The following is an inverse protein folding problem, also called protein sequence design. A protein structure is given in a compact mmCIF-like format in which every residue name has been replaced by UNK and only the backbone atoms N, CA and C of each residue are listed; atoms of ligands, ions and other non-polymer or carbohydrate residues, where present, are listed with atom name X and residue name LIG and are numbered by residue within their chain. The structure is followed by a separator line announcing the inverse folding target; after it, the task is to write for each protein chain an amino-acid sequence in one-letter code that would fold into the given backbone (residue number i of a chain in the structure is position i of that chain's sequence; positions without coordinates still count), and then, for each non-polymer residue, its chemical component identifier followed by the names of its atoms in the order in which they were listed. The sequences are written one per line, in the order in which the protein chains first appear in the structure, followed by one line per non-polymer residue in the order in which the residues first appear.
data_IF_296834970998
#
_entry.id   IF_296834970998
#
_cell.length_a   1.000
_cell.length_b   1.000
_cell.length_c   1.000
_cell.angle_alpha   90.00
_cell.angle_beta   90.00
_cell.angle_gamma   90.00
#
_symmetry.space_group_name_H-M   'P 1'
#
loop_
_entity.id
_entity.type
_entity.pdbx_description
1 polymer ?
#
# COMPACT_ATOMS: atom_id res chain seq x y z
N UNK A 1 44.44 -8.83 54.95
CA UNK A 1 44.39 -7.71 55.37
C UNK A 1 45.45 -6.90 54.53
N UNK A 2 44.69 -5.44 53.82
CA UNK A 2 45.53 -4.30 53.21
C UNK A 2 45.95 -4.58 52.01
N UNK A 3 45.27 -3.98 50.43
CA UNK A 3 44.44 -3.05 50.41
C UNK A 3 45.88 -2.17 49.72
N UNK A 4 45.08 -1.52 48.27
CA UNK A 4 45.53 -0.08 47.69
C UNK A 4 46.31 -0.52 46.43
N UNK A 5 45.49 0.21 45.52
CA UNK A 5 44.53 1.95 45.04
C UNK A 5 44.05 1.65 43.71
N UNK A 6 43.21 1.96 43.14
CA UNK A 6 42.59 2.86 41.91
C UNK A 6 43.36 4.02 41.52
N UNK A 7 43.92 3.91 40.47
CA UNK A 7 44.60 5.58 40.25
C UNK A 7 43.52 5.74 38.26
N UNK A 8 42.63 6.02 38.46
CA UNK A 8 42.21 6.47 36.91
C UNK A 8 43.46 7.22 36.01
N UNK A 9 43.01 7.66 35.12
CA UNK A 9 43.79 8.87 34.26
C UNK A 9 43.15 8.79 32.66
N UNK A 10 42.21 9.39 32.28
CA UNK A 10 41.62 9.80 30.98
C UNK A 10 42.70 10.74 30.18
N UNK A 11 42.80 10.44 29.06
CA UNK A 11 43.61 11.27 27.82
C UNK A 11 42.93 11.20 26.50
N UNK A 12 42.52 12.33 26.51
CA UNK A 12 41.69 12.48 24.86
C UNK A 12 42.47 11.95 23.10
N UNK A 13 41.74 12.10 22.70
CA UNK A 13 41.89 11.92 21.16
C UNK A 13 42.89 12.28 20.36
N UNK A 14 43.01 11.95 19.33
CA UNK A 14 42.95 12.31 18.29
C UNK A 14 43.54 11.41 17.19
N UNK A 15 42.61 11.19 15.97
CA UNK A 15 42.68 11.39 14.54
C UNK A 15 43.54 11.33 13.02
N UNK A 16 42.57 10.68 12.56
CA UNK A 16 42.81 10.54 11.23
C UNK A 16 43.93 9.84 10.52
N UNK A 17 43.66 8.98 9.18
CA UNK A 17 44.23 8.61 7.99
C UNK A 17 45.21 7.49 7.86
N UNK A 18 44.49 6.14 7.47
CA UNK A 18 44.86 6.12 6.34
C UNK A 18 44.52 4.17 5.44
N UNK A 19 44.32 5.18 4.49
CA UNK A 19 44.16 4.03 3.60
C UNK A 19 43.91 2.49 3.59
N UNK A 20 42.82 1.59 3.02
CA UNK A 20 42.76 0.96 2.19
C UNK A 20 41.63 0.59 1.49
N UNK A 21 41.71 0.91 0.19
CA UNK A 21 40.74 1.32 -1.04
C UNK A 21 41.07 -0.60 -1.34
N UNK A 22 39.65 -1.07 -1.11
CA UNK A 22 39.35 -2.46 -2.21
C UNK A 22 38.01 -2.52 -1.90
N UNK A 23 37.03 -2.33 -2.94
CA UNK A 23 35.86 -3.98 -2.89
C UNK A 23 35.37 -3.02 -3.90
N UNK A 24 34.56 -2.75 -5.45
CA UNK A 24 34.22 -3.29 -6.33
C UNK A 24 33.56 -2.08 -6.23
N UNK A 25 33.09 -1.36 -7.60
CA UNK A 25 32.14 -0.75 -7.91
C UNK A 25 31.36 -2.02 -8.39
N UNK A 26 30.49 -2.13 -7.95
CA UNK A 26 29.02 -2.48 -8.46
C UNK A 26 28.15 -1.28 -8.06
N UNK A 27 27.93 -0.29 -8.62
CA UNK A 27 26.74 0.26 -9.21
C UNK A 27 25.50 -0.27 -9.00
N UNK A 28 25.15 -1.11 -7.81
CA UNK A 28 23.83 -2.04 -7.81
C UNK A 28 23.05 -1.01 -6.71
N UNK A 29 22.02 -0.13 -7.95
CA UNK A 29 21.20 0.91 -6.82
C UNK A 29 20.50 -0.11 -5.77
N UNK A 30 20.61 -0.18 -4.53
CA UNK A 30 19.42 -1.07 -3.95
C UNK A 30 18.11 -1.06 -4.78
N UNK A 31 17.65 -2.50 -4.58
CA UNK A 31 16.41 -2.82 -5.29
C UNK A 31 15.04 -1.44 -3.92
N UNK A 32 14.74 -0.79 -4.33
CA UNK A 32 13.88 -0.31 -3.59
C UNK A 32 13.24 -1.28 -2.87
N UNK A 33 13.47 -0.99 -1.17
CA UNK A 33 12.98 -1.94 -0.15
C UNK A 33 11.53 -2.16 -0.16
N UNK A 34 10.94 -3.31 -0.07
CA UNK A 34 9.10 -3.18 -0.44
C UNK A 34 8.95 -2.50 1.16
N UNK A 35 7.39 -1.59 0.43
CA UNK A 35 7.30 -0.75 1.76
C UNK A 35 6.86 -1.34 2.23
N UNK A 36 7.35 -1.70 4.31
CA UNK A 36 6.32 -1.72 5.12
C UNK A 36 5.14 -1.20 5.29
N UNK A 37 3.86 -1.92 5.22
CA UNK A 37 2.57 -1.42 4.86
C UNK A 37 2.37 -0.34 6.24
N UNK A 38 2.89 -0.96 7.57
CA UNK A 38 2.35 -0.11 8.37
C UNK A 38 3.20 1.53 8.32
N UNK A 39 3.58 1.31 7.29
CA UNK A 39 4.18 3.28 7.23
C UNK A 39 4.01 3.34 5.85
N UNK A 40 2.96 3.06 4.89
CA UNK A 40 2.44 3.41 3.87
C UNK A 40 1.03 4.30 4.45
N UNK A 41 0.57 5.33 3.97
CA UNK A 41 -1.04 5.74 3.82
C UNK A 41 -1.42 5.29 2.82
N UNK A 42 -2.59 4.94 2.79
CA UNK A 42 -3.28 4.21 2.41
C UNK A 42 -4.39 5.62 1.17
N UNK A 43 -4.56 6.77 1.43
CA UNK A 43 -4.86 7.76 0.70
C UNK A 43 -3.55 8.36 -0.32
N UNK A 44 -2.22 8.02 0.00
CA UNK A 44 -1.43 8.33 -1.20
C UNK A 44 -1.13 6.81 -2.07
N UNK A 45 -1.92 5.93 -1.85
CA UNK A 45 -1.67 5.05 -2.77
C UNK A 45 -2.56 5.12 -4.22
N UNK A 46 -3.35 5.90 -4.43
CA UNK A 46 -4.34 6.41 -5.43
C UNK A 46 -3.91 7.88 -5.30
N UNK A 47 -3.54 7.84 -7.07
CA UNK A 47 -3.31 9.01 -7.90
C UNK A 47 -4.76 9.80 -8.02
N UNK A 48 -4.77 11.05 -8.08
CA UNK A 48 -5.60 11.85 -8.84
C UNK A 48 -6.14 10.64 -10.57
N UNK A 49 -5.83 10.68 -10.90
CA UNK A 49 -5.79 10.35 -12.54
C UNK A 49 -6.18 8.50 -12.54
N UNK A 50 -6.65 7.86 -11.68
CA UNK A 50 -6.82 6.46 -11.56
C UNK A 50 -8.33 6.63 -10.24
N UNK A 51 -8.38 7.42 -9.70
CA UNK A 51 -9.61 8.05 -9.18
C UNK A 51 -10.91 8.54 -10.02
N UNK A 52 -10.27 9.60 -10.88
CA UNK A 52 -11.48 10.43 -11.55
C UNK A 52 -12.23 9.71 -12.47
N UNK A 53 -11.77 8.81 -13.46
CA UNK A 53 -12.55 7.71 -13.82
C UNK A 53 -13.72 6.99 -13.04
N UNK A 54 -13.39 6.93 -11.57
CA UNK A 54 -14.35 6.05 -10.82
C UNK A 54 -15.72 6.90 -9.90
N UNK A 55 -15.08 8.32 -10.20
CA UNK A 55 -15.95 8.83 -9.55
C UNK A 55 -16.24 9.81 -10.25
N UNK A 56 -18.08 10.12 -9.96
CA UNK A 56 -18.89 10.93 -10.33
C UNK A 56 -18.94 12.77 -10.07
N UNK A 57 -18.51 12.43 -9.20
CA UNK A 57 -18.75 13.95 -8.27
C UNK A 57 -17.18 14.80 -8.69
N UNK A 58 -16.19 14.67 -9.13
CA UNK A 58 -15.23 15.08 -8.72
C UNK A 58 -14.46 14.40 -7.84
N UNK A 59 -12.72 14.33 -7.84
CA UNK A 59 -12.22 13.66 -6.49
C UNK A 59 -11.90 14.69 -5.13
N UNK A 60 -12.21 14.44 -4.29
CA UNK A 60 -12.36 15.02 -2.85
C UNK A 60 -11.14 14.41 -2.21
N UNK A 61 -10.29 15.28 -1.42
CA UNK A 61 -9.59 14.98 -0.41
C UNK A 61 -9.95 13.43 0.20
N UNK A 62 -9.30 12.52 0.23
CA UNK A 62 -9.63 10.79 0.28
C UNK A 62 -9.99 11.22 1.89
N UNK A 63 -10.59 10.44 2.57
CA UNK A 63 -11.19 10.47 4.26
C UNK A 63 -10.38 9.18 4.83
N UNK A 64 -9.14 9.50 5.04
CA UNK A 64 -9.01 8.57 6.17
C UNK A 64 -9.43 7.67 7.26
N UNK A 65 -9.06 6.63 7.70
CA UNK A 65 -9.32 5.91 9.00
C UNK A 65 -8.45 4.82 9.35
N UNK A 66 -8.58 4.82 10.49
CA UNK A 66 -7.84 3.81 11.09
C UNK A 66 -8.28 3.12 12.46
N UNK A 67 -8.00 1.49 12.21
CA UNK A 67 -8.76 0.47 13.36
C UNK A 67 -8.24 -0.20 13.66
N UNK A 68 -7.52 -0.78 14.81
CA UNK A 68 -7.05 -1.62 15.21
C UNK A 68 -5.37 -2.24 14.59
N UNK A 69 -4.93 -0.98 13.79
CA UNK A 69 -3.86 -1.11 12.89
C UNK A 69 -3.51 -0.81 11.32
N UNK A 70 -5.05 -1.37 11.34
CA UNK A 70 -5.65 -1.86 9.89
C UNK A 70 -5.74 0.17 9.83
N UNK A 71 -5.15 0.36 8.57
CA UNK A 71 -5.76 1.72 7.83
C UNK A 71 -6.26 1.47 6.41
N UNK A 72 -6.84 2.67 6.46
CA UNK A 72 -8.01 2.84 4.82
C UNK A 72 -8.24 4.09 4.79
N UNK A 73 -8.25 4.81 3.71
CA UNK A 73 -9.34 5.36 2.96
C UNK A 73 -10.30 5.66 1.82
N UNK A 74 -11.13 6.61 2.17
CA UNK A 74 -12.34 6.79 1.16
C UNK A 74 -12.22 7.92 0.27
N UNK A 75 -12.97 7.53 -0.63
CA UNK A 75 -12.93 8.74 -1.56
C UNK A 75 -14.60 9.02 -1.74
N UNK A 76 -15.44 9.48 -2.49
CA UNK A 76 -16.77 9.61 -3.22
C UNK A 76 -17.18 9.92 -1.84
N UNK A 77 -18.61 9.80 -2.49
CA UNK A 77 -19.98 9.71 -1.65
C UNK A 77 -20.98 8.88 -1.22
N UNK A 78 -20.96 7.88 0.06
CA UNK A 78 -21.24 6.97 0.39
C UNK A 78 -23.23 7.27 0.13
N UNK A 79 -23.58 8.78 0.40
CA UNK A 79 -25.20 8.64 -0.06
C UNK A 79 -25.81 8.62 -1.39
N UNK A 80 -24.26 8.95 -2.41
CA UNK A 80 -24.86 8.74 -4.15
C UNK A 80 -24.04 7.15 -4.54
N UNK A 81 -23.70 6.51 -3.39
CA UNK A 81 -23.04 5.11 -4.12
C UNK A 81 -22.09 4.87 -4.69
N UNK A 82 -21.65 6.16 -4.77
CA UNK A 82 -20.06 6.44 -5.66
C UNK A 82 -19.21 6.15 -4.82
N UNK A 83 -18.14 5.07 -3.90
CA UNK A 83 -17.26 5.70 -3.24
C UNK A 83 -16.46 4.61 -3.89
N UNK A 84 -14.84 4.96 -3.43
CA UNK A 84 -13.39 4.15 -3.85
C UNK A 84 -12.87 4.20 -2.41
N UNK A 85 -12.33 2.83 -1.93
CA UNK A 85 -11.66 3.02 -1.12
C UNK A 85 -10.78 2.11 -1.27
N UNK A 86 -9.34 2.41 -0.15
CA UNK A 86 -7.76 1.82 -0.31
C UNK A 86 -7.89 0.93 1.03
N UNK A 87 -7.81 -0.03 1.47
CA UNK A 87 -7.90 -0.46 2.66
C UNK A 87 -6.44 -1.11 2.90
N UNK A 88 -5.50 -0.95 3.65
CA UNK A 88 -4.26 -2.07 4.10
C UNK A 88 -4.46 -2.30 5.74
N UNK A 89 -4.43 -3.97 5.47
CA UNK A 89 -5.31 -4.76 6.90
C UNK A 89 -4.06 -5.95 6.72
N UNK A 90 -3.97 -6.32 8.35
CA UNK A 90 -3.23 -7.14 8.73
C UNK A 90 -3.40 -8.71 8.39
N UNK A 91 -4.50 -8.81 8.09
CA UNK A 91 -5.16 -9.74 7.77
C UNK A 91 -6.41 -10.33 6.29
N UNK A 92 -5.91 -10.85 6.04
CA UNK A 92 -7.09 -10.97 5.16
C UNK A 92 -8.72 -11.04 5.73
N UNK A 93 -9.63 -10.70 4.25
CA UNK A 93 -11.18 -10.79 5.26
C UNK A 93 -11.71 -12.15 4.86
N UNK A 94 -12.66 -12.45 5.85
CA UNK A 94 -13.51 -12.89 6.26
C UNK A 94 -14.48 -13.49 5.16
N UNK A 95 -14.60 -13.28 3.80
CA UNK A 95 -15.05 -13.26 2.82
C UNK A 95 -14.85 -14.28 2.00
N UNK A 96 -16.10 -14.81 1.17
CA UNK A 96 -15.53 -15.72 0.05
C UNK A 96 -15.55 -15.56 -0.92
N UNK A 97 -14.08 -16.03 -1.65
CA UNK A 97 -13.56 -15.84 -2.78
C UNK A 97 -15.07 -15.79 -4.02
N UNK A 98 -14.96 -15.11 -4.91
CA UNK A 98 -15.71 -15.71 -5.94
C UNK A 98 -15.16 -16.27 -7.25
N UNK A 99 -14.11 -15.08 -7.43
CA UNK A 99 -12.79 -16.17 -8.35
C UNK A 99 -11.78 -15.08 -7.98
N UNK A 100 -10.60 -15.69 -8.79
CA UNK A 100 -8.88 -14.72 -8.76
C UNK A 100 -9.02 -14.40 -9.96
N UNK A 101 -7.99 -12.96 -9.89
CA UNK A 101 -7.47 -12.14 -11.26
C UNK A 101 -6.00 -12.05 -10.79
N UNK A 102 -5.76 -11.82 -12.00
CA UNK A 102 -3.95 -11.53 -11.75
C UNK A 102 -3.81 -9.46 -12.62
N UNK A 103 -2.86 -9.38 -11.38
CA UNK A 103 -3.22 -8.07 -12.08
C UNK A 103 -1.36 -7.65 -11.49
N UNK A 104 -0.66 -7.15 -12.32
CA UNK A 104 0.78 -7.09 -12.49
C UNK A 104 1.56 -8.11 -11.89
N UNK A 105 1.40 -9.20 -12.02
CA UNK A 105 1.43 -10.51 -11.69
C UNK A 105 1.39 -11.23 -10.41
N UNK A 106 0.23 -10.55 -9.86
CA UNK A 106 -0.25 -10.78 -8.63
C UNK A 106 -1.46 -11.42 -8.52
N UNK A 107 -1.78 -12.10 -7.48
CA UNK A 107 -2.78 -13.17 -7.69
C UNK A 107 -4.19 -12.47 -6.40
N UNK A 108 -4.89 -11.65 -7.04
CA UNK A 108 -6.04 -10.54 -6.54
C UNK A 108 -7.35 -12.01 -5.83
N UNK A 109 -7.98 -11.55 -4.79
CA UNK A 109 -8.96 -12.58 -4.82
C UNK A 109 -10.17 -11.78 -4.88
N UNK A 110 -10.76 -11.81 -5.77
CA UNK A 110 -12.21 -11.10 -5.74
C UNK A 110 -13.51 -11.30 -5.15
N UNK A 111 -13.88 -10.22 -3.38
CA UNK A 111 -15.03 -11.01 -2.85
C UNK A 111 -15.67 -10.53 -2.71
N UNK A 112 -16.21 -9.41 -3.91
CA UNK A 112 -17.46 -9.00 -4.65
C UNK A 112 -17.63 -8.36 -5.72
N UNK A 113 -18.35 -9.42 -6.50
CA UNK A 113 -18.61 -8.46 -8.00
C UNK A 113 -19.98 -8.32 -8.50
N UNK A 114 -20.26 -7.18 -8.88
CA UNK A 114 -21.76 -7.16 -9.15
C UNK A 114 -21.88 -6.10 -10.18
N UNK A 115 -22.89 -5.62 -10.87
CA UNK A 115 -23.06 -4.17 -11.67
C UNK A 115 -22.01 -3.20 -11.29
N UNK A 116 -22.61 -2.55 -9.56
CA UNK A 116 -22.66 -1.72 -9.02
C UNK A 116 -20.88 -1.70 -7.97
N UNK A 117 -20.39 -2.74 -7.99
CA UNK A 117 -19.88 -3.27 -6.85
C UNK A 117 -18.23 -3.96 -7.57
N UNK A 118 -17.06 -3.49 -6.83
CA UNK A 118 -16.05 -5.04 -7.40
C UNK A 118 -15.36 -4.41 -5.76
N UNK A 119 -14.84 -5.59 -5.38
CA UNK A 119 -14.03 -5.71 -4.09
C UNK A 119 -12.67 -6.93 -4.52
N UNK A 120 -11.49 -6.48 -4.87
CA UNK A 120 -10.42 -6.80 -5.24
C UNK A 120 -9.42 -6.89 -4.01
N UNK A 121 -8.99 -7.98 -3.20
CA UNK A 121 -8.31 -8.47 -1.93
C UNK A 121 -6.66 -9.07 -2.52
N UNK A 122 -5.65 -8.62 -2.26
CA UNK A 122 -4.47 -9.08 -2.67
C UNK A 122 -3.81 -9.40 -0.91
N UNK A 123 -2.88 -10.57 -0.93
CA UNK A 123 -2.26 -10.94 0.43
C UNK A 123 -0.68 -11.08 -0.22
N UNK A 124 -0.05 -10.19 0.49
CA UNK A 124 1.58 -9.79 0.10
C UNK A 124 2.45 -10.27 1.18
N UNK A 125 3.25 -10.52 1.41
CA UNK A 125 4.47 -10.67 2.67
C UNK A 125 4.49 -9.93 3.61
N UNK A 126 3.78 -8.50 3.39
CA UNK A 126 4.15 -7.13 4.07
C UNK A 126 2.08 -6.90 4.06
N UNK A 127 1.23 -7.91 4.15
CA UNK A 127 -0.02 -7.82 5.02
C UNK A 127 -0.81 -7.89 3.63
N UNK A 128 -2.13 -7.59 3.71
CA UNK A 128 -3.14 -7.35 2.99
C UNK A 128 -3.56 -5.72 2.38
N UNK A 129 -4.10 -6.07 1.13
CA UNK A 129 -4.63 -4.72 0.55
C UNK A 129 -5.86 -5.38 -0.14
N UNK A 130 -6.89 -4.45 0.35
CA UNK A 130 -7.56 -4.37 -0.10
C UNK A 130 -8.65 -3.30 -1.29
N UNK A 131 -8.87 -3.51 -2.37
CA UNK A 131 -9.54 -2.08 -3.43
C UNK A 131 -10.89 -2.32 -3.78
N UNK A 132 -11.60 -1.57 -2.90
CA UNK A 132 -13.14 -1.20 -3.87
C UNK A 132 -13.63 -0.37 -4.56
N UNK A 133 -14.36 -0.48 -5.22
CA UNK A 133 -15.53 0.36 -5.85
C UNK A 133 -16.65 0.32 -5.55
N UNK A 134 -17.25 1.01 -5.21
CA UNK A 134 -18.99 1.13 -5.31
C UNK A 134 -19.15 2.03 -6.44
N UNK A 135 -20.15 1.95 -7.22
CA UNK A 135 -20.61 2.71 -8.38
C UNK A 135 -21.98 2.85 -8.15
N UNK A 136 -22.35 4.19 -8.13
CA UNK A 136 -23.92 4.47 -8.32
C UNK A 136 -23.88 4.68 -9.77
N UNK A 137 -26.01 4.44 -9.77
CA UNK A 137 -26.58 4.30 -10.68
C UNK A 137 -26.01 5.44 -12.23
N UNK A 138 -25.46 6.04 -11.52
CA UNK A 138 -25.31 7.24 -13.07
C UNK A 138 -23.69 7.27 -13.81
N UNK A 139 -23.40 6.21 -13.22
CA UNK A 139 -21.79 5.47 -13.61
C UNK A 139 -22.03 4.29 -14.47
N UNK A 140 -22.87 4.63 -15.72
CA UNK A 140 -23.48 3.87 -16.66
C UNK A 140 -22.39 3.93 -17.50
N UNK A 141 -21.86 2.91 -18.29
CA UNK A 141 -21.21 2.70 -19.77
C UNK A 141 -21.41 1.19 -19.90
N UNK A 142 -20.77 0.21 -19.15
CA UNK A 142 -21.34 -1.08 -19.29
C UNK A 142 -21.38 -1.77 -17.82
N UNK A 143 -22.09 -2.71 -17.10
CA UNK A 143 -23.10 -3.14 -16.10
C UNK A 143 -22.53 -4.48 -15.83
N UNK A 144 -21.21 -4.72 -16.75
CA UNK A 144 -20.30 -6.22 -15.99
C UNK A 144 -19.32 -6.10 -15.92
N UNK A 145 -18.05 -4.37 -15.77
CA UNK A 145 -16.83 -4.32 -15.96
C UNK A 145 -16.97 -3.42 -14.54
N UNK A 146 -17.71 -3.81 -13.41
CA UNK A 146 -17.12 -3.20 -12.26
C UNK A 146 -15.61 -3.17 -12.11
N UNK A 147 -15.22 -4.41 -11.82
CA UNK A 147 -13.94 -5.00 -11.43
C UNK A 147 -12.58 -4.54 -12.65
N UNK A 148 -13.13 -4.46 -13.58
CA UNK A 148 -12.61 -3.86 -14.96
C UNK A 148 -12.03 -2.06 -14.90
N UNK A 149 -12.99 -1.63 -13.81
CA UNK A 149 -13.06 -0.12 -13.31
C UNK A 149 -11.90 -0.43 -12.54
N UNK A 150 -11.84 -1.04 -11.89
CA UNK A 150 -10.97 -1.07 -10.29
C UNK A 150 -9.87 -1.69 -10.36
N UNK A 151 -9.80 -2.42 -11.59
CA UNK A 151 -8.40 -3.26 -12.11
C UNK A 151 -6.93 -2.04 -12.22
N UNK A 152 -7.34 -1.02 -12.88
CA UNK A 152 -5.97 0.19 -12.92
C UNK A 152 -5.99 0.83 -11.87
N UNK A 153 -6.83 0.91 -10.81
CA UNK A 153 -6.51 1.50 -9.38
C UNK A 153 -5.76 0.55 -8.51
N UNK A 154 -5.98 -1.00 -8.64
CA UNK A 154 -5.17 -2.05 -8.04
C UNK A 154 -3.80 -2.47 -8.79
N UNK A 155 -3.60 -1.91 -9.96
CA UNK A 155 -2.17 -1.88 -10.64
C UNK A 155 -1.86 -0.76 -9.60
N UNK A 156 -2.21 0.61 -9.92
CA UNK A 156 -1.41 1.78 -9.11
C UNK A 156 -1.01 1.41 -7.38
N UNK A 157 -1.67 1.21 -6.63
CA UNK A 157 -1.64 0.65 -5.44
C UNK A 157 -0.43 0.02 -5.28
N UNK A 158 -0.20 -1.33 -6.15
CA UNK A 158 0.30 -2.38 -6.07
C UNK A 158 1.85 -2.03 -6.26
N UNK A 159 1.59 -1.29 -7.63
CA UNK A 159 2.83 -0.39 -7.55
C UNK A 159 3.35 0.76 -6.80
N UNK A 160 2.60 1.60 -6.58
CA UNK A 160 2.99 2.15 -5.19
C UNK A 160 3.54 1.56 -3.70
N UNK A 161 3.15 0.68 -3.54
CA UNK A 161 3.23 -0.38 -1.83
C UNK A 161 4.81 -0.86 -2.42
N UNK A 162 5.00 -1.09 -3.97
CA UNK A 162 6.69 -1.79 -4.35
C UNK A 162 6.70 -2.94 -3.44
N UNK A 163 5.45 -3.86 -4.06
CA UNK A 163 5.25 -5.29 -3.14
C UNK A 163 5.92 -5.74 -4.23
N UNK A 164 5.91 -5.50 -5.54
CA UNK A 164 6.18 -6.52 -6.67
C UNK A 164 8.03 -6.18 -7.40
N UNK A 165 8.94 -5.70 -6.26
CA UNK A 165 10.30 -5.47 -6.56
C UNK A 165 11.26 -6.52 -6.01
#
# INVERSE_FOLDING_TARGET
MKSLKAVSAAALLTAAAALTACSNGGDETPAPEPVQWNSASSCDLADPATLEPLLTTGITEGTASSVNGDTSCLWGSVEQMNTVSVALNSSPQDLPELRTIDVVGQKGRVLAESKYQCTIEFETDSGVVTVEGKFGFDAMANPDTSCNRVVPLAEEVLENLAWSK
#
